data_IF_677754727038
#
_entry.id   IF_677754727038
#
_cell.length_a   1.000
_cell.length_b   1.000
_cell.length_c   1.000
_cell.angle_alpha   90.00
_cell.angle_beta   90.00
_cell.angle_gamma   90.00
#
_symmetry.space_group_name_H-M   'P 1'
#
loop_
_entity.id
_entity.type
_entity.pdbx_description
1 polymer ?
#
# COMPACT_ATOMS: atom_id res chain seq x y z
N UNK A 1 27.45 34.17 -8.50
CA UNK A 1 26.53 34.26 -7.69
C UNK A 1 25.73 33.52 -6.98
N UNK A 2 25.93 32.02 -6.76
CA UNK A 2 24.67 30.84 -7.23
C UNK A 2 26.14 30.15 -5.97
N UNK A 3 26.34 30.17 -5.03
CA UNK A 3 26.81 28.73 -4.42
C UNK A 3 26.37 29.75 -3.06
N UNK A 4 26.20 28.42 -2.33
CA UNK A 4 25.50 27.94 -1.15
C UNK A 4 24.27 28.01 -0.88
N UNK A 5 23.51 26.65 -1.64
CA UNK A 5 22.49 26.01 -0.93
C UNK A 5 22.36 24.81 -1.11
N UNK A 6 23.91 23.60 -1.53
CA UNK A 6 24.52 22.67 -0.96
C UNK A 6 24.49 22.48 0.28
N UNK A 7 24.95 23.27 1.33
CA UNK A 7 25.40 23.36 2.58
C UNK A 7 24.08 23.19 3.59
N UNK A 8 23.09 23.55 3.21
CA UNK A 8 21.85 23.92 4.39
C UNK A 8 20.93 22.91 4.52
N UNK A 9 21.01 21.54 3.82
CA UNK A 9 19.47 20.83 4.01
C UNK A 9 20.00 19.54 4.10
N UNK A 10 21.14 18.94 4.45
CA UNK A 10 21.32 17.44 4.59
C UNK A 10 20.87 16.83 5.35
N UNK A 11 19.64 17.31 6.52
CA UNK A 11 18.73 17.21 7.42
C UNK A 11 17.10 16.91 6.57
N UNK A 12 16.74 18.18 5.57
CA UNK A 12 15.09 18.05 4.87
C UNK A 12 15.90 16.48 3.96
N UNK A 13 16.45 16.15 3.35
CA UNK A 13 16.47 14.60 2.84
C UNK A 13 16.27 13.45 3.85
N UNK A 14 16.99 13.63 5.04
CA UNK A 14 16.59 12.65 6.24
C UNK A 14 15.15 13.07 6.95
N UNK A 15 14.49 14.03 6.64
CA UNK A 15 13.18 13.98 7.37
C UNK A 15 12.20 14.04 6.07
N UNK A 16 12.92 14.36 4.82
CA UNK A 16 11.93 13.20 3.99
C UNK A 16 11.64 12.01 3.96
N UNK A 17 13.09 10.94 4.01
CA UNK A 17 12.90 9.44 4.19
C UNK A 17 12.28 9.56 5.37
N UNK A 18 11.83 10.30 6.60
CA UNK A 18 11.38 10.11 7.76
C UNK A 18 9.95 10.04 7.76
N UNK A 19 9.30 10.80 6.70
CA UNK A 19 8.01 11.32 6.70
C UNK A 19 7.17 10.43 6.69
N UNK A 20 6.71 8.82 5.61
CA UNK A 20 5.92 8.39 5.53
C UNK A 20 6.37 7.47 6.66
N UNK A 21 7.53 7.07 7.72
CA UNK A 21 7.56 6.26 8.72
C UNK A 21 6.83 7.52 9.94
N UNK A 22 6.97 8.93 10.38
CA UNK A 22 6.31 9.70 10.52
C UNK A 22 4.94 9.44 11.02
N UNK A 23 4.39 9.64 9.43
CA UNK A 23 3.25 9.30 9.61
C UNK A 23 2.43 8.06 10.31
N UNK A 24 3.21 7.07 9.66
CA UNK A 24 2.92 5.51 10.35
C UNK A 24 3.39 5.63 12.13
N UNK A 25 3.93 6.66 12.76
CA UNK A 25 4.11 6.54 14.18
C UNK A 25 2.78 6.44 14.77
N UNK A 26 1.61 6.98 14.75
CA UNK A 26 0.72 6.44 15.87
C UNK A 26 0.05 5.45 15.27
N UNK A 27 0.08 4.44 14.51
CA UNK A 27 -0.16 3.35 14.04
C UNK A 27 0.89 2.38 14.46
N UNK A 28 2.11 2.24 14.75
CA UNK A 28 3.04 1.81 15.42
C UNK A 28 2.69 1.55 16.98
N UNK A 29 1.90 2.60 17.13
CA UNK A 29 1.98 2.39 18.81
C UNK A 29 0.74 1.64 19.08
N UNK A 30 -0.31 1.22 17.58
CA UNK A 30 -1.28 0.36 17.94
C UNK A 30 -1.09 -1.29 17.84
N UNK A 31 -1.54 -1.93 19.33
CA UNK A 31 -1.24 -3.26 19.23
C UNK A 31 -1.35 -3.63 17.54
N UNK A 32 -0.63 -5.17 17.07
CA UNK A 32 -0.65 -5.87 15.87
C UNK A 32 -1.96 -6.57 15.86
N UNK A 33 -2.37 -7.32 16.83
CA UNK A 33 -3.97 -7.17 16.55
C UNK A 33 -5.17 -6.09 16.10
N UNK A 34 -4.92 -5.51 16.91
CA UNK A 34 -5.84 -4.28 16.51
C UNK A 34 -5.81 -3.60 15.09
N UNK A 35 -4.61 -3.41 15.12
CA UNK A 35 -4.54 -2.73 13.47
C UNK A 35 -4.95 -3.66 12.23
N UNK A 36 -4.49 -5.06 12.80
CA UNK A 36 -4.62 -6.30 11.50
C UNK A 36 -6.42 -6.24 11.92
N UNK A 37 -7.53 -6.23 12.53
CA UNK A 37 -8.99 -6.25 12.58
C UNK A 37 -9.16 -4.97 11.97
N UNK A 38 -8.91 -3.95 12.50
CA UNK A 38 -9.30 -2.56 11.74
C UNK A 38 -9.28 -2.58 10.62
N UNK A 39 -7.53 -3.26 9.47
CA UNK A 39 -7.44 -2.89 8.29
C UNK A 39 -8.95 -4.15 7.43
N UNK A 40 -8.74 -5.01 8.14
CA UNK A 40 -9.78 -6.37 7.82
C UNK A 40 -11.43 -5.35 7.47
N UNK A 41 -11.19 -4.67 8.61
CA UNK A 41 -12.75 -4.27 8.40
C UNK A 41 -12.83 -2.83 7.98
N UNK A 42 -11.74 -2.47 7.37
CA UNK A 42 -11.95 -1.31 6.05
C UNK A 42 -11.51 -1.97 4.76
N UNK A 43 -11.39 -3.14 5.03
CA UNK A 43 -10.94 -3.81 3.53
C UNK A 43 -12.18 -4.21 3.31
N UNK A 44 -13.18 -5.29 4.38
CA UNK A 44 -14.92 -5.14 4.06
C UNK A 44 -15.65 -4.35 3.75
N UNK A 45 -15.72 -3.41 4.50
CA UNK A 45 -15.98 -1.79 3.90
C UNK A 45 -15.95 -1.79 2.56
N UNK A 46 -14.85 -1.47 2.58
CA UNK A 46 -14.11 -1.01 0.74
C UNK A 46 -14.95 -1.66 -0.32
N UNK A 47 -14.61 -3.23 -0.07
CA UNK A 47 -15.12 -4.46 -1.07
C UNK A 47 -16.09 -4.98 -1.12
N UNK A 48 -17.56 -4.52 -0.12
CA UNK A 48 -18.85 -4.90 0.10
C UNK A 48 -19.26 -5.27 -1.07
N UNK A 49 -19.16 -4.45 -1.98
CA UNK A 49 -20.58 -5.22 -3.41
C UNK A 49 -19.36 -6.31 -3.98
N UNK A 50 -17.83 -5.89 -3.94
CA UNK A 50 -17.60 -7.18 -4.57
C UNK A 50 -17.53 -8.07 -3.82
N UNK A 51 -17.89 -8.38 -2.45
CA UNK A 51 -17.65 -9.39 -2.10
C UNK A 51 -18.74 -10.12 -1.88
N UNK A 52 -20.19 -9.38 -2.32
CA UNK A 52 -21.35 -9.98 -2.38
C UNK A 52 -21.80 -10.52 -3.54
N UNK A 53 -21.00 -10.26 -4.59
CA UNK A 53 -21.16 -10.25 -6.17
C UNK A 53 -20.29 -11.80 -6.49
N UNK A 54 -19.32 -11.61 -5.53
CA UNK A 54 -18.55 -13.03 -5.55
C UNK A 54 -17.05 -12.90 -6.60
N UNK A 55 -16.95 -11.78 -6.84
CA UNK A 55 -15.82 -11.24 -7.53
C UNK A 55 -14.70 -11.62 -7.04
N UNK A 56 -14.35 -11.71 -6.02
CA UNK A 56 -13.23 -12.06 -4.68
C UNK A 56 -13.12 -13.69 -3.98
N UNK A 57 -14.10 -14.06 -4.86
CA UNK A 57 -14.58 -16.10 -4.39
C UNK A 57 -12.82 -16.98 -4.87
N UNK A 58 -12.09 -16.06 -5.82
CA UNK A 58 -10.58 -17.04 -6.29
C UNK A 58 -9.69 -16.60 -4.67
N UNK A 59 -10.13 -15.51 -4.04
CA UNK A 59 -9.25 -15.58 -2.40
C UNK A 59 -10.12 -16.86 -1.56
N UNK A 60 -10.99 -17.69 -2.12
CA UNK A 60 -11.72 -18.12 -0.44
C UNK A 60 -10.55 -19.58 -0.49
N UNK A 61 -10.28 -20.11 0.50
CA UNK A 61 -9.65 -21.05 1.39
C UNK A 61 -7.95 -20.14 1.23
N UNK A 62 -7.64 -19.50 0.48
CA UNK A 62 -6.36 -18.87 0.54
C UNK A 62 -5.92 -18.02 1.37
N UNK A 63 -5.05 -17.97 2.35
CA UNK A 63 -4.16 -16.89 3.02
C UNK A 63 -3.47 -15.94 2.09
N UNK A 64 -3.17 -14.50 1.93
CA UNK A 64 -3.01 -13.57 1.34
C UNK A 64 -2.13 -12.86 2.58
N UNK A 65 -1.18 -11.96 2.60
CA UNK A 65 -0.18 -11.32 3.12
C UNK A 65 0.32 -10.55 2.64
N UNK A 66 0.04 -9.37 2.99
CA UNK A 66 0.65 -7.73 2.59
C UNK A 66 1.51 -7.26 3.91
N UNK A 67 2.79 -7.34 3.03
CA UNK A 67 3.85 -6.94 3.86
C UNK A 67 4.32 -5.49 3.54
N UNK A 68 4.85 -4.45 4.34
CA UNK A 68 5.29 -3.36 4.62
C UNK A 68 6.06 -3.46 4.76
N UNK A 69 7.18 -3.23 4.27
CA UNK A 69 8.87 -3.24 4.38
C UNK A 69 9.20 -2.33 5.18
N UNK A 70 9.16 -1.06 5.17
CA UNK A 70 9.56 0.44 5.51
C UNK A 70 9.14 0.77 6.75
N UNK A 71 7.71 0.28 7.24
CA UNK A 71 8.02 0.38 8.55
C UNK A 71 7.53 -1.02 9.85
N UNK A 72 7.46 -1.97 9.09
CA UNK A 72 7.37 -3.35 10.00
C UNK A 72 6.26 -3.71 9.76
N UNK A 73 5.36 -3.11 8.84
CA UNK A 73 3.70 -3.87 9.25
C UNK A 73 3.35 -5.12 7.99
N UNK A 74 3.05 -5.98 8.93
CA UNK A 74 2.21 -6.91 7.90
C UNK A 74 0.68 -6.96 8.37
N UNK A 75 0.19 -7.97 7.34
CA UNK A 75 -1.58 -7.64 7.43
C UNK A 75 -1.43 -9.25 6.47
N UNK A 76 -2.36 -10.36 7.25
CA UNK A 76 -2.67 -11.51 7.16
C UNK A 76 -4.35 -11.78 6.94
N UNK A 77 -4.87 -12.42 5.99
CA UNK A 77 -6.36 -12.01 5.50
C UNK A 77 -6.38 -13.50 4.61
N UNK A 78 -7.68 -13.78 4.81
CA UNK A 78 -8.70 -14.77 3.68
C UNK A 78 -9.47 -14.53 3.62
N UNK A 79 -10.39 -15.38 2.84
CA UNK A 79 -11.78 -15.19 2.66
C UNK A 79 -12.47 -16.41 3.35
N UNK A 80 -13.80 -15.23 4.05
CA UNK A 80 -14.64 -16.54 4.66
C UNK A 80 -16.40 -15.85 4.67
N UNK A 81 -17.26 -17.18 3.97
CA UNK A 81 -18.79 -16.58 3.64
C UNK A 81 -18.54 -15.32 3.12
N UNK A 82 -17.74 -14.75 1.96
CA UNK A 82 -18.08 -13.26 1.44
C UNK A 82 -17.54 -12.17 2.51
N UNK A 83 -16.74 -12.53 3.16
CA UNK A 83 -15.93 -11.21 3.87
C UNK A 83 -14.07 -11.60 4.53
N UNK A 84 -13.51 -10.59 4.56
CA UNK A 84 -12.54 -10.48 4.78
C UNK A 84 -12.62 -11.10 6.35
N UNK A 85 -11.39 -12.11 6.73
CA UNK A 85 -11.17 -11.98 7.75
C UNK A 85 -9.01 -12.41 8.15
N UNK A 86 -9.52 -12.34 9.39
CA UNK A 86 -7.89 -12.49 9.77
C UNK A 86 -7.27 -14.32 9.21
N UNK A 87 -6.03 -14.54 8.90
CA UNK A 87 -5.79 -15.51 8.01
C UNK A 87 -4.54 -15.94 9.22
N UNK A 88 -5.15 -17.11 10.11
CA UNK A 88 -4.30 -17.80 10.74
C UNK A 88 -2.98 -18.55 10.16
N UNK A 89 -3.39 -19.20 9.27
CA UNK A 89 -2.47 -20.36 8.19
C UNK A 89 -1.11 -19.57 7.65
N UNK A 90 -0.24 -19.82 7.37
CA UNK A 90 0.73 -19.79 6.26
C UNK A 90 0.61 -18.92 4.91
N UNK A 91 0.58 -17.63 4.39
CA UNK A 91 -0.07 -17.43 3.65
C UNK A 91 0.66 -18.10 2.11
N UNK A 92 -0.33 -18.12 1.24
CA UNK A 92 -0.19 -18.58 -0.78
C UNK A 92 0.05 -18.28 -0.91
N UNK A 93 0.41 -16.75 -1.26
CA UNK A 93 0.66 -15.51 -1.31
C UNK A 93 1.30 -14.23 -0.42
N UNK A 94 2.29 -13.41 -0.94
CA UNK A 94 2.83 -12.45 -0.39
C UNK A 94 2.65 -11.18 -0.96
N UNK A 95 2.33 -9.97 -0.79
CA UNK A 95 2.68 -8.84 -1.15
C UNK A 95 3.49 -8.36 -0.56
N UNK A 96 4.43 -7.68 -1.05
CA UNK A 96 5.57 -6.70 -0.25
C UNK A 96 6.05 -5.55 -0.94
N UNK A 97 6.07 -4.90 -0.23
CA UNK A 97 6.52 -2.98 -0.94
C UNK A 97 6.59 -1.87 0.57
N UNK A 98 7.36 -0.47 -0.05
CA UNK A 98 7.01 0.08 0.68
C UNK A 98 5.40 0.93 1.05
N UNK A 99 5.52 1.26 1.94
CA UNK A 99 4.29 2.36 2.35
C UNK A 99 3.75 3.07 0.97
N UNK A 100 4.65 3.86 0.73
CA UNK A 100 4.34 5.00 -0.43
C UNK A 100 4.03 4.40 -1.70
N UNK A 101 4.30 3.02 -1.71
CA UNK A 101 3.95 2.36 -3.02
C UNK A 101 2.78 2.01 -2.76
N UNK A 102 2.22 0.97 -1.95
CA UNK A 102 1.04 1.00 -1.51
C UNK A 102 -0.25 2.27 -1.43
N UNK A 103 0.55 3.16 -0.83
CA UNK A 103 -0.93 4.55 -0.99
C UNK A 103 -0.84 4.81 -2.47
N UNK A 104 0.42 5.09 -2.83
CA UNK A 104 0.05 4.98 -4.94
C UNK A 104 -0.43 4.54 -5.32
N UNK A 105 -0.69 3.25 -5.28
CA UNK A 105 -1.42 1.94 -5.81
C UNK A 105 -2.53 2.32 -5.55
N UNK A 106 -3.06 2.47 -4.17
CA UNK A 106 -4.31 2.89 -3.89
C UNK A 106 -5.15 4.14 -4.05
N UNK A 107 -4.23 5.27 -4.48
CA UNK A 107 -4.75 6.23 -5.12
C UNK A 107 -4.71 6.55 -6.55
N UNK A 108 -4.04 5.42 -7.16
CA UNK A 108 -4.34 5.24 -8.85
C UNK A 108 -3.40 6.31 -9.65
N UNK A 109 -2.23 6.63 -8.44
CA UNK A 109 -0.83 7.54 -9.33
C UNK A 109 -0.38 6.74 -9.75
N UNK A 110 -0.33 5.58 -9.55
CA UNK A 110 0.52 4.18 -10.03
C UNK A 110 0.05 3.33 -10.70
N UNK A 111 0.17 2.59 -11.25
CA UNK A 111 -0.24 1.81 -11.97
C UNK A 111 0.33 0.06 -11.31
N UNK A 112 -0.16 -1.17 -11.46
CA UNK A 112 0.52 -2.57 -10.48
C UNK A 112 1.33 -2.46 -11.08
N UNK A 113 0.82 -2.86 -12.80
CA UNK A 113 2.14 -3.57 -13.43
C UNK A 113 3.48 -2.76 -13.80
N UNK A 114 3.39 -1.31 -13.29
CA UNK A 114 4.61 -0.58 -13.38
C UNK A 114 5.25 -0.73 -12.27
N UNK A 115 4.50 -0.70 -10.81
CA UNK A 115 4.99 -1.25 -9.69
C UNK A 115 5.81 -2.51 -9.75
N UNK A 116 5.78 -3.36 -9.91
CA UNK A 116 6.02 -4.94 -10.45
C UNK A 116 7.29 -5.27 -11.02
N UNK A 117 6.91 -4.46 -12.41
CA UNK A 117 8.28 -4.57 -13.51
C UNK A 117 9.09 -3.30 -12.77
N UNK A 118 9.31 -2.76 -11.97
CA UNK A 118 9.85 -1.79 -11.48
C UNK A 118 10.31 -2.67 -10.15
N UNK A 119 10.12 -3.38 -9.73
CA UNK A 119 10.07 -4.59 -8.48
C UNK A 119 10.34 -3.42 -7.03
N UNK A 120 9.40 -2.62 -7.12
CA UNK A 120 8.52 -1.75 -6.21
C UNK A 120 7.56 -2.53 -5.13
N UNK A 121 6.78 -3.54 -6.33
CA UNK A 121 5.95 -4.27 -5.88
C UNK A 121 6.54 -5.77 -5.76
N UNK A 122 6.07 -6.57 -5.12
CA UNK A 122 7.13 -8.33 -5.18
C UNK A 122 5.34 -8.70 -4.87
N UNK A 123 5.25 -9.90 -5.53
CA UNK A 123 4.34 -11.10 -5.86
C UNK A 123 5.34 -11.85 -5.38
N UNK A 124 4.97 -12.73 -4.33
CA UNK A 124 5.82 -14.10 -4.21
C UNK A 124 5.13 -15.37 -4.14
N UNK A 125 5.63 -16.48 -3.92
CA UNK A 125 4.55 -17.86 -3.86
C UNK A 125 3.91 -18.05 -5.10
N UNK A 126 2.06 -18.27 -4.99
CA UNK A 126 1.16 -18.91 -5.69
C UNK A 126 0.99 -17.08 -6.65
N UNK A 127 1.89 -17.50 -7.74
CA UNK A 127 1.74 -16.36 -8.63
C UNK A 127 0.42 -16.16 -9.64
N UNK A 128 -0.81 -17.21 -9.85
CA UNK A 128 -2.05 -17.20 -10.14
C UNK A 128 -2.91 -16.56 -9.10
N UNK A 129 -2.98 -16.57 -7.83
CA UNK A 129 -3.65 -15.91 -6.77
C UNK A 129 -2.99 -14.35 -6.74
N UNK A 130 -1.91 -14.15 -7.10
CA UNK A 130 -1.14 -12.52 -7.21
C UNK A 130 -1.63 -11.78 -8.61
N UNK A 131 -1.38 -12.83 -9.76
CA UNK A 131 -2.07 -12.29 -10.64
C UNK A 131 -3.85 -12.13 -10.73
N UNK A 132 -4.87 -12.52 -10.13
CA UNK A 132 -5.63 -12.49 -9.84
C UNK A 132 -6.21 -10.94 -9.27
N UNK A 133 -4.99 -11.10 -8.21
CA UNK A 133 -5.58 -10.06 -6.94
C UNK A 133 -5.13 -8.86 -7.70
N UNK A 134 -4.00 -8.67 -8.89
CA UNK A 134 -3.71 -7.53 -9.84
C UNK A 134 -4.81 -7.10 -10.32
N UNK A 135 -5.20 -8.26 -11.21
CA UNK A 135 -6.52 -7.91 -12.12
C UNK A 135 -7.47 -7.18 -11.66
N UNK A 136 -7.99 -7.89 -10.42
CA UNK A 136 -9.09 -7.08 -9.53
C UNK A 136 -8.85 -6.04 -9.13
N UNK A 137 -7.74 -5.25 -8.56
CA UNK A 137 -7.08 -4.11 -8.13
C UNK A 137 -7.23 -3.41 -9.35
N UNK A 138 -6.93 -3.71 -10.89
CA UNK A 138 -6.93 -2.62 -11.96
C UNK A 138 -9.06 -2.39 -12.71
N UNK A 139 -9.20 -3.84 -11.75
CA UNK A 139 -11.02 -3.62 -12.15
C UNK A 139 -11.61 -2.80 -11.48
N UNK A 140 -11.06 -2.42 -10.19
CA UNK A 140 -12.30 -1.80 -9.12
C UNK A 140 -11.71 0.00 -9.25
N UNK A 141 -12.61 0.44 -9.62
CA UNK A 141 -13.04 2.33 -9.65
C UNK A 141 -13.54 2.62 -7.92
N UNK A 142 -11.90 3.39 -6.85
CA UNK A 142 -12.08 3.48 -5.71
C UNK A 142 -12.67 4.77 -5.17
N UNK A 143 -12.70 5.79 -7.02
CA UNK A 143 -13.05 6.99 -6.70
C UNK A 143 -14.55 6.96 -6.25
N UNK A 144 -15.38 6.20 -6.58
CA UNK A 144 -17.25 6.31 -7.00
C UNK A 144 -17.16 5.16 -5.49
N UNK A 145 -16.50 4.30 -5.13
CA UNK A 145 -17.09 3.00 -3.95
C UNK A 145 -16.80 4.11 -2.70
N UNK A 146 -15.22 4.78 -2.59
CA UNK A 146 -14.95 5.14 -1.56
C UNK A 146 -14.41 6.92 -1.11
N UNK A 147 -15.35 7.76 -1.94
CA UNK A 147 -15.07 9.27 -2.14
C UNK A 147 -14.09 9.74 -0.23
N UNK A 148 -14.46 9.68 1.11
CA UNK A 148 -13.91 10.05 1.59
C UNK A 148 -12.62 9.35 1.90
N UNK A 149 -12.37 7.96 1.52
CA UNK A 149 -11.40 7.08 2.26
C UNK A 149 -10.18 7.40 1.07
N UNK A 150 -10.82 7.79 -0.33
CA UNK A 150 -9.95 7.79 -1.69
C UNK A 150 -9.00 9.51 -1.49
N UNK A 151 -10.21 10.25 -0.85
CA UNK A 151 -10.03 11.50 -0.99
C UNK A 151 -8.34 11.58 0.19
N UNK A 152 -8.68 11.04 1.25
CA UNK A 152 -7.75 10.26 2.22
C UNK A 152 -6.62 10.19 1.67
N UNK A 153 -6.56 9.02 1.30
CA UNK A 153 -5.77 8.54 0.26
C UNK A 153 -4.33 9.42 -1.11
N UNK A 154 -5.65 10.31 -1.11
CA UNK A 154 -5.10 10.76 -2.67
C UNK A 154 -4.06 12.16 -1.48
N UNK A 155 -4.43 12.71 -0.63
CA UNK A 155 -4.31 13.48 0.19
C UNK A 155 -2.44 12.97 0.53
N UNK A 156 -2.53 12.01 0.61
CA UNK A 156 -0.93 11.08 1.04
C UNK A 156 -0.27 10.61 0.34
N UNK A 157 -0.84 10.36 -0.90
CA UNK A 157 -0.17 10.66 -2.73
C UNK A 157 0.50 11.78 -2.85
N UNK A 158 -0.55 13.04 -2.79
CA UNK A 158 0.28 14.24 -3.41
C UNK A 158 1.04 14.40 -2.33
N UNK A 159 1.62 14.01 -0.88
CA UNK A 159 2.85 14.31 -0.31
C UNK A 159 3.77 13.48 -0.60
N UNK A 160 3.11 12.01 -1.13
CA UNK A 160 4.42 11.38 -1.39
C UNK A 160 5.33 11.65 -2.65
N UNK A 161 4.32 11.88 -3.84
CA UNK A 161 5.11 12.55 -4.92
C UNK A 161 5.77 14.21 -4.79
N UNK A 162 5.28 14.51 -3.46
CA UNK A 162 6.01 16.45 -3.44
C UNK A 162 7.54 15.69 -3.44
N UNK A 163 7.26 14.56 -1.85
CA UNK A 163 8.68 14.48 -1.93
C UNK A 163 9.27 13.46 -2.54
N UNK A 164 8.98 12.70 -3.45
CA UNK A 164 9.91 11.94 -4.54
C UNK A 164 10.45 12.78 -5.68
N UNK A 165 9.78 14.13 -5.76
CA UNK A 165 10.11 15.43 -6.84
C UNK A 165 11.32 15.43 -6.57
N UNK A 166 10.72 16.12 -4.71
CA UNK A 166 12.48 17.09 -4.11
C UNK A 166 13.75 15.88 -4.37
N UNK A 167 13.38 14.97 -3.90
CA UNK A 167 14.51 13.66 -4.07
C UNK A 167 15.34 13.67 -5.65
N UNK A 168 14.27 13.55 -6.64
CA UNK A 168 15.05 13.53 -8.11
C UNK A 168 15.78 15.22 -8.31
N UNK A 169 15.17 15.95 -7.98
CA UNK A 169 15.93 17.20 -8.19
C UNK A 169 17.50 17.66 -7.18
N UNK A 170 17.76 16.59 -6.34
CA UNK A 170 19.24 17.02 -5.45
C UNK A 170 19.87 15.43 -6.01
N UNK A 171 19.58 14.49 -7.27
CA UNK A 171 20.12 13.73 -7.33
C UNK A 171 20.71 13.79 -8.90
N UNK A 172 20.48 14.89 -9.38
CA UNK A 172 21.03 15.20 -10.93
C UNK A 172 22.39 15.93 -10.87
N UNK A 173 23.37 15.19 -11.30
CA UNK A 173 24.63 16.05 -10.85
C UNK A 173 24.83 16.48 -12.23
N UNK A 174 25.03 18.09 -12.26
CA UNK A 174 25.45 18.65 -13.42
C UNK A 174 26.82 18.19 -13.99
#
# INVERSE_FOLDING_TARGET
MVNDINGAFPDLIRILDFAPKVASFPLILVPASLRQVGFIGCLNQAFNEQLEDGELDFIEGKALKILIDDVAMSFSLTLDQSKFVVAEQEPDCVFSGCLADFILLSARREDPDTLFFQRRLMIEWDTEIGLAVKNFLCSVEPEEQFPLLFRFVERFADIVEVVASARQSFTTPT
#
